data_IF_850114553422
#
_entry.id   IF_850114553422
#
_cell.length_a   1.000
_cell.length_b   1.000
_cell.length_c   1.000
_cell.angle_alpha   90.00
_cell.angle_beta   90.00
_cell.angle_gamma   90.00
#
_symmetry.space_group_name_H-M   'P 1'
#
loop_
_entity.id
_entity.type
_entity.pdbx_description
1 polymer ?
#
# COMPACT_ATOMS: atom_id res chain seq x y z
N UNK A 1 -39.45 -14.80 -12.64
CA UNK A 1 -37.74 -14.08 -13.04
C UNK A 1 -37.37 -15.21 -13.15
N UNK A 2 -36.60 -15.19 -14.49
CA UNK A 2 -35.44 -15.97 -15.02
C UNK A 2 -34.05 -16.59 -14.20
N UNK A 3 -34.83 -17.80 -13.61
CA UNK A 3 -33.18 -18.63 -12.34
C UNK A 3 -32.30 -18.73 -13.00
N UNK A 4 -32.50 -19.36 -14.41
CA UNK A 4 -31.32 -19.41 -14.90
C UNK A 4 -30.41 -18.46 -15.33
N UNK A 5 -30.76 -17.62 -15.97
CA UNK A 5 -30.17 -15.97 -16.14
C UNK A 5 -29.77 -15.67 -15.08
N UNK A 6 -30.39 -15.51 -13.82
CA UNK A 6 -29.80 -14.99 -12.57
C UNK A 6 -28.62 -16.18 -11.99
N UNK A 7 -28.86 -16.98 -12.41
CA UNK A 7 -27.67 -18.17 -11.77
C UNK A 7 -26.81 -17.49 -12.74
N UNK A 8 -26.12 -17.47 -14.64
CA UNK A 8 -25.66 -17.13 -14.97
C UNK A 8 -25.02 -15.92 -15.01
N UNK A 9 -25.80 -14.69 -14.38
CA UNK A 9 -25.24 -13.62 -14.19
C UNK A 9 -24.66 -13.59 -13.16
N UNK A 10 -24.90 -14.06 -12.01
CA UNK A 10 -24.23 -14.21 -10.96
C UNK A 10 -22.77 -15.20 -11.04
N UNK A 11 -22.46 -16.21 -11.56
CA UNK A 11 -21.25 -16.53 -12.03
C UNK A 11 -20.54 -16.27 -12.55
N UNK A 12 -21.07 -15.64 -13.75
CA UNK A 12 -20.14 -14.22 -14.79
C UNK A 12 -19.29 -13.09 -13.66
N UNK A 13 -20.36 -12.40 -12.82
CA UNK A 13 -19.96 -11.37 -12.09
C UNK A 13 -19.10 -12.36 -10.67
N UNK A 14 -18.92 -12.70 -10.19
CA UNK A 14 -18.25 -13.84 -9.32
C UNK A 14 -17.13 -14.25 -9.71
N UNK A 15 -16.94 -14.76 -11.05
CA UNK A 15 -15.77 -14.67 -12.23
C UNK A 15 -15.29 -13.80 -12.23
N UNK A 16 -16.10 -13.27 -12.86
CA UNK A 16 -14.97 -11.82 -13.21
C UNK A 16 -14.53 -10.98 -11.51
N UNK A 17 -14.97 -11.01 -10.39
CA UNK A 17 -14.43 -10.50 -9.21
C UNK A 17 -13.01 -11.06 -9.20
N UNK A 18 -13.18 -12.65 -8.79
CA UNK A 18 -11.96 -13.61 -8.81
C UNK A 18 -10.91 -13.27 -9.87
N UNK A 19 -11.40 -12.93 -10.77
CA UNK A 19 -9.98 -12.33 -11.19
C UNK A 19 -9.41 -11.32 -11.72
N UNK A 20 -10.03 -10.60 -11.32
CA UNK A 20 -9.09 -9.27 -10.83
C UNK A 20 -8.73 -9.24 -9.52
N UNK A 21 -8.69 -10.00 -8.58
CA UNK A 21 -8.16 -10.21 -6.66
C UNK A 21 -6.51 -10.02 -7.57
N UNK A 22 -6.28 -9.29 -6.52
CA UNK A 22 -4.41 -9.25 -6.04
C UNK A 22 -3.73 -10.16 -6.14
N UNK A 23 -4.09 -11.68 -5.76
CA UNK A 23 -3.90 -12.53 -5.42
C UNK A 23 -2.82 -13.26 -6.84
N UNK A 24 -3.10 -13.86 -7.49
CA UNK A 24 -2.74 -14.27 -8.60
C UNK A 24 -1.35 -13.12 -9.29
N UNK A 25 -2.27 -11.95 -9.74
CA UNK A 25 -1.22 -11.03 -9.90
C UNK A 25 -0.01 -10.58 -9.27
N UNK A 26 -0.12 -10.43 -7.97
CA UNK A 26 1.24 -10.88 -6.97
C UNK A 26 2.21 -11.96 -7.65
N UNK A 27 1.51 -13.06 -7.14
CA UNK A 27 1.93 -14.52 -7.72
C UNK A 27 3.21 -14.40 -8.99
N UNK A 28 2.49 -14.01 -9.92
CA UNK A 28 2.66 -14.02 -11.52
C UNK A 28 4.02 -12.65 -10.97
N UNK A 29 3.25 -11.60 -10.81
CA UNK A 29 4.77 -10.74 -10.58
C UNK A 29 6.24 -10.61 -9.37
N UNK A 30 6.10 -11.95 -8.23
CA UNK A 30 7.22 -12.21 -7.98
C UNK A 30 7.45 -13.97 -8.84
N UNK A 31 6.70 -14.44 -9.51
CA UNK A 31 7.75 -15.79 -10.81
C UNK A 31 9.42 -15.75 -10.59
N UNK A 32 9.34 -14.11 -11.30
CA UNK A 32 10.73 -13.36 -11.55
C UNK A 32 11.81 -12.78 -10.59
N UNK A 33 11.08 -12.54 -9.06
CA UNK A 33 11.74 -11.93 -8.24
C UNK A 33 12.42 -12.86 -7.91
N UNK A 34 13.39 -12.00 -7.40
CA UNK A 34 15.21 -12.84 -6.83
C UNK A 34 15.73 -11.68 -6.15
N UNK A 35 15.58 -12.11 -4.93
CA UNK A 35 16.30 -11.88 -3.88
C UNK A 35 17.67 -11.57 -3.73
N UNK A 36 18.01 -10.31 -3.50
CA UNK A 36 20.28 -10.16 -3.61
C UNK A 36 20.46 -11.01 -2.63
N UNK A 37 20.22 -11.58 -1.75
CA UNK A 37 20.50 -12.82 -0.98
C UNK A 37 20.96 -11.79 0.44
N UNK A 38 20.33 -10.83 1.01
CA UNK A 38 20.35 -10.13 1.90
C UNK A 38 18.79 -9.86 2.59
N UNK A 39 17.89 -9.30 3.60
CA UNK A 39 16.92 -9.31 3.86
C UNK A 39 15.94 -8.91 2.59
N UNK A 40 14.67 -9.46 2.70
CA UNK A 40 13.50 -9.33 2.38
C UNK A 40 12.87 -8.51 3.03
N UNK A 41 12.66 -7.24 3.26
CA UNK A 41 11.47 -6.01 3.52
C UNK A 41 10.46 -6.21 2.67
N UNK A 42 9.01 -6.14 3.10
CA UNK A 42 7.97 -5.72 2.66
C UNK A 42 7.13 -4.51 3.50
N UNK A 43 6.38 -3.68 2.36
CA UNK A 43 5.91 -2.87 2.86
C UNK A 43 4.67 -2.49 1.99
N UNK A 44 3.37 -2.13 2.20
CA UNK A 44 2.12 -2.85 1.07
C UNK A 44 1.32 -1.33 2.03
N UNK A 45 1.11 -0.89 1.23
CA UNK A 45 -0.12 0.19 1.42
C UNK A 45 -1.46 0.66 0.23
N UNK A 46 -2.51 0.50 0.72
CA UNK A 46 -3.96 1.07 -0.03
C UNK A 46 -4.89 -0.37 0.51
N UNK A 47 -5.84 -0.05 -0.24
CA UNK A 47 -7.21 -0.79 0.26
C UNK A 47 -6.83 -2.51 -0.21
N UNK A 48 -6.22 -3.05 -0.69
CA UNK A 48 -5.79 -4.26 -1.28
C UNK A 48 -4.66 -4.29 -0.57
N UNK A 49 -3.60 -3.63 0.50
CA UNK A 49 -2.54 -4.08 1.28
C UNK A 49 -2.55 -5.23 1.78
N UNK A 50 -3.14 -5.41 2.58
CA UNK A 50 -3.18 -6.82 3.32
C UNK A 50 -3.17 -8.01 2.35
N UNK A 51 -4.25 -8.09 1.38
CA UNK A 51 -4.19 -9.27 0.33
C UNK A 51 -3.14 -9.25 -0.07
N UNK A 52 -2.35 -8.28 -1.14
CA UNK A 52 -0.92 -8.02 -1.65
C UNK A 52 0.00 -9.00 -0.80
N UNK A 53 -0.16 -8.50 0.51
CA UNK A 53 0.81 -8.70 1.53
C UNK A 53 1.11 -9.95 1.94
N UNK A 54 -0.24 -10.51 1.78
CA UNK A 54 -0.64 -11.86 2.46
C UNK A 54 0.01 -13.24 1.32
N UNK A 55 -0.86 -12.29 -0.15
CA UNK A 55 -0.24 -13.59 -1.58
C UNK A 55 1.33 -13.25 -1.39
N UNK A 56 1.92 -12.65 -0.92
CA UNK A 56 3.59 -12.16 -1.42
C UNK A 56 4.32 -13.33 -0.45
N UNK A 57 3.81 -12.89 1.03
CA UNK A 57 4.50 -13.95 2.20
C UNK A 57 4.41 -15.44 1.85
N UNK A 58 3.24 -15.42 1.25
CA UNK A 58 2.67 -16.88 0.95
C UNK A 58 3.57 -17.61 -0.23
N UNK A 59 4.20 -16.42 -1.49
CA UNK A 59 4.67 -16.76 -2.73
C UNK A 59 6.29 -16.78 -2.23
N UNK A 60 6.82 -15.83 -1.09
CA UNK A 60 8.20 -16.22 -1.21
C UNK A 60 8.13 -16.92 -0.01
N UNK A 61 7.37 -17.49 0.68
CA UNK A 61 7.72 -18.29 2.21
C UNK A 61 7.97 -17.77 3.49
N UNK A 62 8.85 -16.56 3.33
CA UNK A 62 8.89 -15.37 4.30
C UNK A 62 9.30 -14.09 3.83
N UNK A 63 9.25 -13.26 5.11
CA UNK A 63 9.98 -11.83 4.84
C UNK A 63 10.66 -11.58 6.00
N UNK A 64 11.87 -10.93 6.03
CA UNK A 64 12.32 -10.48 7.66
C UNK A 64 12.01 -9.86 7.78
N UNK A 65 10.90 -8.97 7.51
CA UNK A 65 10.08 -8.23 8.53
C UNK A 65 9.05 -7.57 7.23
N UNK A 66 8.03 -6.95 8.17
CA UNK A 66 6.74 -6.03 6.69
C UNK A 66 5.96 -5.39 7.48
N UNK A 67 5.46 -4.15 6.73
CA UNK A 67 4.35 -3.29 7.38
C UNK A 67 3.32 -3.11 5.79
N UNK A 68 1.88 -3.24 6.75
CA UNK A 68 1.48 -3.38 6.26
C UNK A 68 0.36 -1.84 6.48
N UNK A 69 -0.36 -1.24 5.43
CA UNK A 69 -0.89 -0.03 6.32
C UNK A 69 -2.35 -0.31 4.89
N UNK A 70 -3.52 -0.59 5.41
CA UNK A 70 -4.59 -0.74 5.16
C UNK A 70 -5.94 0.43 5.35
N UNK A 71 -7.37 0.17 4.89
CA UNK A 71 -8.12 0.94 5.70
C UNK A 71 -8.51 0.10 6.78
N UNK A 72 -9.47 0.79 7.66
CA UNK A 72 -10.23 0.22 8.71
C UNK A 72 -11.07 -1.26 8.23
N UNK A 73 -10.82 -2.24 8.97
CA UNK A 73 -12.12 -3.44 8.40
C UNK A 73 -11.56 -4.35 7.67
N UNK A 74 -10.04 -3.66 6.80
CA UNK A 74 -9.52 -4.63 5.96
C UNK A 74 -8.55 -5.82 6.11
N UNK A 75 -8.35 -5.69 7.60
CA UNK A 75 -7.17 -6.86 7.92
C UNK A 75 -7.89 -8.14 8.09
N UNK A 76 -7.52 -8.96 7.62
CA UNK A 76 -8.43 -10.67 7.67
C UNK A 76 -7.94 -11.41 8.55
N UNK A 77 -6.55 -10.44 9.11
CA UNK A 77 -5.98 -11.93 9.84
C UNK A 77 -4.25 -11.69 9.92
N UNK A 78 -3.69 -11.99 10.93
CA UNK A 78 -1.72 -11.90 11.22
C UNK A 78 -1.11 -12.46 9.65
N UNK A 79 -0.52 -11.73 9.55
CA UNK A 79 0.43 -12.26 8.21
C UNK A 79 2.02 -12.66 9.09
N UNK A 80 2.56 -14.07 8.90
CA UNK A 80 3.77 -14.09 9.68
C UNK A 80 4.51 -13.24 9.40
N UNK A 81 5.90 -12.11 10.38
CA UNK A 81 6.80 -11.31 10.50
C UNK A 81 6.42 -9.98 9.58
N UNK A 82 4.94 -9.81 9.65
CA UNK A 82 4.47 -8.43 9.27
C UNK A 82 3.46 -7.95 10.07
N UNK A 83 3.82 -6.56 10.43
CA UNK A 83 3.22 -5.85 11.70
C UNK A 83 1.72 -5.31 10.34
N UNK A 84 0.59 -5.27 10.55
CA UNK A 84 -0.54 -5.09 9.77
C UNK A 84 -1.47 -4.12 10.58
N UNK A 85 -1.24 -2.55 9.83
CA UNK A 85 -2.20 -1.70 10.22
C UNK A 85 -3.49 -1.14 9.63
N UNK A 86 -4.47 -0.83 10.42
CA UNK A 86 -5.19 0.03 9.91
C UNK A 86 -5.13 1.37 10.16
N UNK A 87 -5.46 2.09 8.96
CA UNK A 87 -6.07 3.42 9.13
C UNK A 87 -7.16 4.42 8.22
N UNK A 88 -7.29 5.77 8.53
CA UNK A 88 -7.94 6.45 8.09
C UNK A 88 -8.04 6.50 6.52
N UNK A 89 -9.18 6.62 5.49
CA UNK A 89 -9.01 6.63 4.49
C UNK A 89 -10.53 6.93 3.83
N UNK A 90 -10.85 8.16 3.13
CA UNK A 90 -10.06 9.39 2.14
C UNK A 90 -9.17 9.99 3.29
N UNK A 91 -9.15 10.16 4.23
CA UNK A 91 -8.21 11.21 4.86
C UNK A 91 -7.54 10.52 5.79
N UNK A 92 -6.38 10.75 5.39
CA UNK A 92 -5.22 10.14 6.68
C UNK A 92 -5.73 10.58 7.82
N UNK A 93 -4.74 9.85 9.30
CA UNK A 93 -5.30 10.05 10.84
C UNK A 93 -4.11 9.66 11.36
N UNK A 94 -3.60 9.97 12.59
CA UNK A 94 -3.23 9.70 13.09
C UNK A 94 -2.47 8.19 13.08
N UNK A 95 -2.89 7.22 12.87
CA UNK A 95 -2.72 5.92 12.85
C UNK A 95 -2.24 5.71 11.43
N UNK A 96 -2.46 6.51 10.27
CA UNK A 96 -1.39 6.25 9.04
C UNK A 96 -0.62 6.84 9.21
N UNK A 97 -0.29 8.17 9.57
CA UNK A 97 1.13 8.39 10.30
C UNK A 97 2.00 7.61 11.37
N UNK A 98 1.70 7.30 12.10
CA UNK A 98 2.36 6.24 13.01
C UNK A 98 2.65 4.36 12.38
N UNK A 99 1.70 3.72 10.85
CA UNK A 99 1.96 3.37 10.32
C UNK A 99 3.12 3.14 9.36
N UNK A 100 3.01 4.49 9.25
CA UNK A 100 3.80 5.29 7.79
C UNK A 100 5.30 4.95 8.72
N UNK A 101 5.87 5.33 9.94
CA UNK A 101 6.72 5.65 10.75
C UNK A 101 7.11 4.63 11.11
N UNK A 102 6.70 3.03 10.99
CA UNK A 102 6.70 2.18 11.22
C UNK A 102 7.50 1.43 9.78
N UNK A 103 6.84 1.73 8.96
CA UNK A 103 7.61 1.27 7.86
C UNK A 103 8.75 2.26 7.67
N UNK A 104 9.38 3.16 7.65
CA UNK A 104 10.77 4.49 7.31
C UNK A 104 11.29 3.70 8.87
N UNK A 105 10.93 3.37 9.70
CA UNK A 105 11.50 2.37 10.80
C UNK A 105 12.40 1.32 10.52
N UNK A 106 11.48 0.44 9.90
CA UNK A 106 11.75 -1.05 8.90
C UNK A 106 12.97 -0.96 8.12
N UNK A 107 13.05 -0.05 6.95
CA UNK A 107 13.72 0.33 5.80
C UNK A 107 15.07 1.56 6.61
N UNK A 108 15.53 1.30 7.70
CA UNK A 108 16.71 2.00 8.30
C UNK A 108 17.95 1.48 8.08
N UNK A 109 18.79 1.34 8.24
CA UNK A 109 20.12 0.51 8.18
C UNK A 109 20.06 -0.69 6.97
N UNK A 110 19.33 -0.47 5.38
CA UNK A 110 19.62 -1.18 4.38
C UNK A 110 20.96 -1.18 4.09
N UNK A 111 21.37 -2.57 3.71
CA UNK A 111 22.69 -2.61 2.36
C UNK A 111 22.66 -2.92 1.40
N UNK A 112 22.89 -3.12 0.59
CA UNK A 112 23.06 -3.26 -1.00
C UNK A 112 22.34 -4.80 -1.14
N UNK A 113 22.89 -5.31 -0.42
CA UNK A 113 21.97 -6.69 -0.77
C UNK A 113 20.52 -7.05 -0.08
N UNK A 114 20.23 -5.58 0.93
CA UNK A 114 18.74 -6.03 1.09
C UNK A 114 17.93 -5.79 0.02
N UNK A 115 16.61 -6.16 0.19
CA UNK A 115 15.74 -5.82 -0.64
C UNK A 115 14.36 -5.19 -0.24
N UNK A 116 13.78 -3.94 -0.77
CA UNK A 116 12.23 -3.64 -0.26
C UNK A 116 11.31 -3.84 -1.10
N UNK A 117 10.38 -4.87 -1.75
CA UNK A 117 9.18 -5.44 -1.80
C UNK A 117 8.28 -4.50 -1.79
N UNK A 118 7.82 -3.08 -2.24
CA UNK A 118 6.92 -2.09 -1.81
C UNK A 118 5.46 -2.24 -2.73
N UNK A 119 4.57 -3.01 -2.05
CA UNK A 119 3.32 -3.04 -2.59
C UNK A 119 2.41 -2.08 -2.54
N UNK A 120 1.37 -1.86 -4.08
CA UNK A 120 0.72 -0.08 -3.72
C UNK A 120 -0.29 -0.74 -4.03
N UNK A 121 -1.29 -0.22 -3.76
CA UNK A 121 -2.92 -0.75 -4.28
C UNK A 121 -3.45 1.08 -4.29
N UNK A 122 -5.25 1.06 -4.66
CA UNK A 122 -5.86 1.82 -4.36
C UNK A 122 -6.08 2.78 -3.22
N UNK A 123 -5.99 3.79 -2.94
CA UNK A 123 -6.09 4.58 -1.75
C UNK A 123 -5.02 4.97 -1.18
N UNK A 124 -3.41 3.57 -1.76
CA UNK A 124 -2.85 4.30 -0.62
C UNK A 124 -1.96 5.70 -0.43
N UNK A 125 -2.22 6.99 -1.41
CA UNK A 125 -1.84 8.10 -0.88
C UNK A 125 -2.15 8.41 0.22
N UNK A 126 -3.80 8.15 1.05
CA UNK A 126 -3.79 8.66 2.13
C UNK A 126 -3.76 7.56 3.48
N UNK A 127 -3.80 6.39 3.17
CA UNK A 127 -3.35 5.49 3.80
C UNK A 127 -1.63 5.57 4.41
N UNK A 128 -0.47 5.84 3.30
CA UNK A 128 0.55 5.82 3.70
C UNK A 128 1.39 7.28 3.41
N UNK A 129 1.15 8.03 4.53
CA UNK A 129 1.19 9.57 4.99
C UNK A 129 2.43 9.63 6.00
N UNK A 130 3.23 10.76 5.64
CA UNK A 130 4.18 11.05 7.19
C UNK A 130 4.29 13.00 6.78
N UNK A 131 3.49 13.45 7.28
CA UNK A 131 3.65 15.23 6.96
C UNK A 131 4.82 15.48 7.52
N UNK A 132 4.70 16.75 6.93
CA UNK A 132 6.21 17.63 7.20
C UNK A 132 5.64 18.30 7.82
N UNK A 133 4.19 18.69 8.20
CA UNK A 133 3.44 19.89 9.18
C UNK A 133 2.90 18.65 10.00
N UNK A 134 2.37 20.02 11.29
CA UNK A 134 1.34 18.98 12.07
C UNK A 134 0.27 18.07 11.13
N UNK A 135 -0.82 16.97 11.87
CA UNK A 135 -1.45 16.40 10.76
C UNK A 135 -2.74 17.07 11.00
N UNK A 136 -3.42 18.15 11.84
CA UNK A 136 -4.40 18.86 11.82
C UNK A 136 -3.75 20.48 10.76
N UNK A 137 -2.97 20.61 10.35
CA UNK A 137 -2.27 21.51 9.07
C UNK A 137 -2.34 20.95 8.17
N UNK A 138 -2.26 19.88 8.05
CA UNK A 138 -2.05 19.00 6.73
C UNK A 138 -3.78 18.52 6.43
N UNK A 139 -4.72 18.73 7.66
CA UNK A 139 -6.12 18.04 6.98
C UNK A 139 -6.57 19.62 6.39
N UNK A 140 -6.37 20.46 6.98
CA UNK A 140 -7.04 21.95 7.22
C UNK A 140 -6.15 22.80 4.97
N UNK A 141 -5.16 22.21 5.07
CA UNK A 141 -4.34 22.49 4.21
C UNK A 141 -5.55 21.88 2.85
N UNK A 142 -5.68 20.09 3.28
CA UNK A 142 -6.42 19.53 2.04
C UNK A 142 -8.03 19.98 1.73
N UNK A 143 -8.39 20.46 3.41
CA UNK A 143 -10.22 21.16 3.16
C UNK A 143 -10.36 22.37 2.68
N UNK A 144 -8.96 23.01 2.53
CA UNK A 144 -8.92 24.56 1.93
C UNK A 144 -9.14 24.11 0.37
N UNK A 145 -8.23 22.99 -0.27
CA UNK A 145 -7.59 22.49 -1.51
C UNK A 145 -9.20 22.38 -1.96
N UNK A 146 -9.85 21.09 -1.13
CA UNK A 146 -11.26 21.09 -1.94
C UNK A 146 -12.06 22.29 -1.96
N UNK A 147 -12.34 22.79 -0.87
CA UNK A 147 -13.10 24.06 -1.04
C UNK A 147 -12.55 25.50 -2.69
N UNK A 148 -11.64 24.91 -2.38
CA UNK A 148 -11.74 26.16 -3.77
C UNK A 148 -11.28 25.06 -5.03
N UNK A 149 -11.97 24.14 -4.76
CA UNK A 149 -12.07 23.75 -6.14
C UNK A 149 -10.50 23.10 -7.26
N UNK A 150 -9.84 23.08 -6.40
CA UNK A 150 -8.91 22.24 -6.69
C UNK A 150 -8.16 21.13 -7.52
N UNK A 151 -8.01 20.75 -8.77
CA UNK A 151 -8.19 20.02 -9.45
C UNK A 151 -6.99 18.68 -8.71
N UNK A 152 -7.05 17.52 -9.34
CA UNK A 152 -6.55 16.44 -8.58
C UNK A 152 -5.25 16.51 -8.42
N UNK A 153 -4.21 16.69 -9.80
CA UNK A 153 -3.11 17.19 -9.91
C UNK A 153 -2.41 18.74 -9.30
N UNK A 154 -2.87 19.87 -8.75
CA UNK A 154 -2.95 20.23 -8.01
C UNK A 154 -2.79 20.55 -6.50
N UNK A 155 -4.44 19.31 -5.88
CA UNK A 155 -4.10 18.67 -4.64
C UNK A 155 -2.62 17.77 -4.59
N UNK A 156 -2.24 17.21 -5.61
CA UNK A 156 -1.45 16.14 -5.37
C UNK A 156 0.01 16.75 -5.35
N UNK A 157 0.29 17.45 -6.23
CA UNK A 157 1.54 18.51 -6.11
C UNK A 157 1.59 19.21 -4.73
N UNK A 158 0.79 19.86 -4.41
CA UNK A 158 1.23 20.39 -3.19
C UNK A 158 1.08 19.52 -1.99
N UNK A 159 0.42 18.56 -1.67
CA UNK A 159 0.40 17.32 -0.76
C UNK A 159 1.71 16.42 -0.82
N UNK A 160 2.34 16.43 -2.00
CA UNK A 160 4.03 15.97 -2.09
C UNK A 160 5.05 16.70 -1.13
N UNK A 161 4.61 18.15 -1.46
CA UNK A 161 5.75 18.89 -0.92
C UNK A 161 5.20 18.92 0.35
N UNK A 162 4.44 18.14 1.09
CA UNK A 162 4.10 18.23 2.50
C UNK A 162 4.40 17.23 3.08
N UNK A 163 4.73 15.81 2.13
CA UNK A 163 5.05 14.93 2.51
C UNK A 163 6.62 13.89 3.11
N UNK A 164 6.63 13.72 4.03
CA UNK A 164 8.20 12.86 3.76
C UNK A 164 8.00 11.56 3.34
N UNK A 165 7.46 11.17 2.35
CA UNK A 165 6.79 9.77 1.85
C UNK A 165 6.61 9.50 0.30
N UNK A 166 5.61 10.96 -0.37
CA UNK A 166 5.58 11.07 -1.68
C UNK A 166 6.64 11.49 -2.37
N UNK A 167 6.41 11.65 -3.85
CA UNK A 167 7.11 11.86 -4.71
C UNK A 167 8.43 11.53 -4.76
N UNK A 168 8.09 9.99 -4.58
CA UNK A 168 9.62 9.21 -4.81
C UNK A 168 10.44 9.35 -3.32
N UNK A 169 10.16 9.84 -2.70
CA UNK A 169 10.74 10.38 -1.12
C UNK A 169 11.15 8.74 -0.22
N UNK A 170 9.91 8.06 -0.38
CA UNK A 170 10.21 6.79 0.23
C UNK A 170 11.03 5.95 -0.19
N UNK A 171 11.19 5.94 -1.71
CA UNK A 171 12.29 5.45 -2.59
C UNK A 171 13.91 6.00 -1.69
N UNK A 172 13.70 6.91 -1.85
CA UNK A 172 15.29 7.47 -1.23
C UNK A 172 15.75 7.28 0.40
N UNK A 173 14.29 7.02 1.17
CA UNK A 173 14.98 6.22 2.17
C UNK A 173 15.24 4.63 1.72
N UNK A 174 15.05 4.29 1.19
CA UNK A 174 15.38 2.75 0.65
C UNK A 174 16.86 2.91 -0.40
N UNK A 175 17.39 3.73 0.32
CA UNK A 175 18.31 3.76 -0.91
C UNK A 175 19.05 2.69 -1.63
N UNK A 176 19.00 1.42 -1.43
CA UNK A 176 20.25 0.53 -1.01
C UNK A 176 19.32 -0.14 -3.10
N UNK A 177 18.43 -0.86 -2.52
CA UNK A 177 17.63 -1.43 -3.46
C UNK A 177 16.07 -1.75 -3.67
N UNK A 178 15.53 -0.94 -4.73
CA UNK A 178 14.10 -0.68 -4.50
C UNK A 178 13.46 -1.43 -5.58
N UNK A 179 12.05 -2.36 -5.29
CA UNK A 179 11.57 -2.94 -6.43
C UNK A 179 10.04 -2.64 -5.68
N UNK A 180 9.10 -2.10 -6.72
CA UNK A 180 8.01 -2.17 -6.50
C UNK A 180 6.66 -2.31 -7.54
N UNK A 181 4.95 -3.16 -7.13
CA UNK A 181 4.40 -3.41 -7.39
C UNK A 181 3.32 -2.72 -7.56
N UNK A 182 2.70 -2.21 -8.39
CA UNK A 182 1.60 -1.28 -8.64
C UNK A 182 0.08 -2.36 -9.16
N UNK A 183 -0.80 -2.22 -8.38
CA UNK A 183 -1.86 -3.16 -9.62
C UNK A 183 -2.64 -1.80 -10.35
N UNK A 184 -3.01 -1.96 -11.55
CA UNK A 184 -3.78 -0.92 -12.07
C UNK A 184 -5.16 -1.02 -11.36
N UNK A 185 -5.52 0.92 -11.16
CA UNK A 185 -6.43 1.02 -10.75
C UNK A 185 -7.64 0.93 -11.71
#
# INVERSE_FOLDING_TARGET
MNTTLRRDADAIVRSSIQAVLPDEAVRRALEAFQPKGGRVLLVAAGKAAWQMAHAAVQALGRVDGGVVVTKYGHVKGGIPGVDCCEAGHPVPDANSFAATEKALALVRGLTAKDTVLFLLSGGGSALFEKPLVSGAELQDITNQLLACGADIVEMNTIRKRLSAVKGGRFAQHCAVSYTHLTLPT
#
